data_IF_102126809497
#
_entry.id   IF_102126809497
#
_cell.length_a   1.000
_cell.length_b   1.000
_cell.length_c   1.000
_cell.angle_alpha   90.00
_cell.angle_beta   90.00
_cell.angle_gamma   90.00
#
_symmetry.space_group_name_H-M   'P 1'
#
loop_
_entity.id
_entity.type
_entity.pdbx_description
1 polymer ?
#
# COMPACT_ATOMS: atom_id res chain seq x y z
N UNK A 1 -1.25 -5.83 9.00
CA UNK A 1 -0.28 -6.53 8.09
C UNK A 1 -0.67 -6.62 6.61
N UNK A 2 -0.55 -6.42 6.00
CA UNK A 2 -0.76 -5.44 4.34
C UNK A 2 -0.68 -6.90 4.16
N UNK A 3 -1.64 -7.11 2.39
CA UNK A 3 -2.21 -8.86 2.10
C UNK A 3 -2.96 -8.05 0.73
N UNK A 4 -2.90 -9.11 -0.57
CA UNK A 4 -3.66 -8.59 -1.18
C UNK A 4 -4.06 -9.96 -1.72
N UNK A 5 -5.62 -10.10 -1.80
CA UNK A 5 -6.56 -10.69 -2.35
C UNK A 5 -6.37 -10.92 -3.43
N UNK A 6 -6.29 -12.21 -5.06
CA UNK A 6 -6.01 -12.00 -6.07
C UNK A 6 -7.81 -12.06 -6.56
N UNK A 7 -8.55 -12.55 -5.86
CA UNK A 7 -10.17 -12.67 -5.73
C UNK A 7 -11.24 -11.70 -6.18
N UNK A 8 -10.38 -10.80 -5.24
CA UNK A 8 -11.26 -8.91 -5.19
C UNK A 8 -11.44 -8.31 -6.87
N UNK A 9 -12.56 -8.21 -6.80
CA UNK A 9 -13.02 -7.03 -7.50
C UNK A 9 -12.21 -6.34 -7.70
N UNK A 10 -11.25 -5.54 -6.58
CA UNK A 10 -10.62 -4.07 -6.39
C UNK A 10 -9.19 -4.58 -6.70
N UNK A 11 -8.74 -3.66 -7.55
CA UNK A 11 -7.36 -3.82 -8.34
C UNK A 11 -6.45 -3.78 -7.17
N UNK A 12 -4.84 -4.92 -7.15
CA UNK A 12 -4.15 -4.98 -5.98
C UNK A 12 -3.60 -3.43 -5.25
N UNK A 13 -3.43 -2.20 -5.94
CA UNK A 13 -2.83 -1.04 -5.81
C UNK A 13 -3.99 -0.26 -5.14
N UNK A 14 -5.04 -0.06 -5.31
CA UNK A 14 -6.51 0.35 -4.56
C UNK A 14 -6.49 -0.84 -3.28
N UNK A 15 -6.29 -2.05 -2.75
CA UNK A 15 -6.34 -2.89 -1.86
C UNK A 15 -5.42 -2.44 -1.15
N UNK A 16 -3.94 -2.20 -1.52
CA UNK A 16 -2.53 -1.88 -1.05
C UNK A 16 -2.88 -0.57 -0.23
N UNK A 17 -3.47 1.00 -1.22
CA UNK A 17 -3.46 1.86 -0.71
C UNK A 17 -4.57 2.06 0.14
N UNK A 18 -5.71 1.69 0.69
CA UNK A 18 -6.78 1.36 1.33
C UNK A 18 -6.25 0.43 2.87
N UNK A 19 -5.57 -0.29 2.51
CA UNK A 19 -4.57 -0.75 3.62
C UNK A 19 -3.55 -0.03 4.26
N UNK A 20 -3.14 1.05 3.75
CA UNK A 20 -2.18 1.88 4.21
C UNK A 20 -3.12 2.79 4.64
N UNK A 21 -3.75 3.28 4.45
CA UNK A 21 -4.78 4.41 4.95
C UNK A 21 -5.38 4.07 5.90
N UNK A 22 -5.80 2.64 6.44
CA UNK A 22 -6.19 1.84 7.17
C UNK A 22 -5.41 2.21 8.37
N UNK A 23 -4.21 1.28 8.30
CA UNK A 23 -2.81 1.73 9.44
C UNK A 23 -2.64 2.42 9.96
N UNK A 24 -2.35 4.16 8.80
CA UNK A 24 -2.86 4.88 9.44
C UNK A 24 -3.81 5.39 10.57
N UNK A 25 -5.12 5.76 9.84
CA UNK A 25 -6.13 5.77 10.43
C UNK A 25 -6.29 5.65 12.06
N UNK A 26 -6.04 4.03 12.15
CA UNK A 26 -5.41 2.64 13.27
C UNK A 26 -4.50 3.48 13.88
N UNK A 27 -3.29 4.49 13.96
CA UNK A 27 -2.34 4.59 14.51
C UNK A 27 -1.13 3.90 14.71
N UNK A 28 -1.34 2.80 13.54
CA UNK A 28 -0.27 1.53 13.33
C UNK A 28 0.96 2.33 12.33
N UNK A 29 0.76 3.20 11.22
CA UNK A 29 1.57 3.81 11.12
C UNK A 29 1.31 5.23 11.26
N UNK A 30 1.94 5.87 11.68
CA UNK A 30 2.46 7.60 12.06
C UNK A 30 2.74 7.92 10.55
N UNK A 31 2.31 9.26 10.49
CA UNK A 31 2.21 10.56 9.49
C UNK A 31 3.96 10.85 9.19
N UNK A 32 4.75 10.29 8.15
CA UNK A 32 6.20 10.83 8.42
C UNK A 32 6.78 9.26 9.24
N UNK A 33 6.11 8.19 8.96
CA UNK A 33 7.14 6.54 8.87
C UNK A 33 7.83 6.27 7.78
N UNK A 34 8.08 5.29 7.94
CA UNK A 34 9.55 5.18 6.45
C UNK A 34 8.42 3.79 6.13
N UNK A 35 7.75 3.91 5.19
CA UNK A 35 7.50 2.59 4.67
C UNK A 35 8.63 1.80 3.87
N UNK A 36 8.31 0.51 3.70
CA UNK A 36 9.00 -0.26 2.90
C UNK A 36 9.44 0.04 1.62
N UNK A 37 10.38 0.28 0.91
CA UNK A 37 10.70 0.05 -0.59
C UNK A 37 10.10 -0.50 -1.31
N UNK A 38 9.49 0.47 -3.00
CA UNK A 38 8.66 -0.58 -3.80
C UNK A 38 9.16 -1.66 -4.30
N UNK A 39 10.27 -2.34 -4.10
CA UNK A 39 10.76 -3.47 -4.93
C UNK A 39 10.58 -4.22 -3.39
N UNK A 40 10.82 -4.05 -2.08
CA UNK A 40 10.34 -5.21 -0.96
C UNK A 40 9.61 -5.18 -0.40
N UNK A 41 8.59 -4.31 -0.46
CA UNK A 41 6.95 -4.61 -0.63
C UNK A 41 6.48 -5.61 -1.56
N UNK A 42 6.46 -5.19 -2.76
CA UNK A 42 6.80 -5.53 -4.02
C UNK A 42 6.74 -7.66 -3.61
N UNK A 43 7.73 -7.56 -3.24
CA UNK A 43 8.56 -8.87 -3.04
C UNK A 43 7.85 -9.74 -1.83
N UNK A 44 7.21 -8.84 -0.98
CA UNK A 44 6.94 -9.34 0.32
C UNK A 44 5.47 -9.61 0.09
N UNK A 45 4.40 -8.97 -0.80
CA UNK A 45 3.37 -8.74 -1.33
C UNK A 45 2.88 -9.97 -2.99
N UNK A 46 3.86 -10.35 -3.11
CA UNK A 46 4.22 -11.33 -4.31
C UNK A 46 3.42 -9.95 -5.77
N UNK A 47 3.23 -8.97 -5.98
CA UNK A 47 3.16 -8.16 -7.00
C UNK A 47 3.94 -7.60 -7.86
N UNK A 48 3.77 -6.97 -8.92
CA UNK A 48 4.27 -5.82 -9.38
C UNK A 48 4.90 -5.09 -8.98
N UNK A 49 6.12 -4.45 -8.87
CA UNK A 49 6.55 -3.07 -8.20
C UNK A 49 6.04 -1.97 -8.52
N UNK A 50 5.07 -1.71 -10.42
CA UNK A 50 4.63 -0.93 -11.01
C UNK A 50 3.02 -0.25 -9.52
N UNK A 51 2.60 -1.61 -9.66
CA UNK A 51 1.49 -2.19 -8.47
C UNK A 51 1.52 -1.02 -7.30
N UNK A 52 2.81 -1.25 -6.53
CA UNK A 52 3.13 -0.74 -5.39
C UNK A 52 3.72 0.84 -5.68
N UNK A 53 4.44 0.85 -6.57
CA UNK A 53 4.71 2.16 -6.82
C UNK A 53 3.17 3.30 -7.20
N UNK A 54 2.33 2.35 -7.72
CA UNK A 54 0.99 3.54 -8.30
C UNK A 54 0.72 3.40 -6.61
N UNK A 55 -0.06 2.23 -5.86
CA UNK A 55 -0.72 2.80 -4.12
C UNK A 55 0.46 4.24 -4.07
N UNK A 56 1.78 4.04 -3.67
CA UNK A 56 1.92 4.81 -3.00
C UNK A 56 2.26 6.43 -3.28
N UNK A 57 2.01 6.75 -5.03
CA UNK A 57 1.62 7.92 -5.23
C UNK A 57 0.26 8.27 -4.82
N UNK A 58 -0.81 7.58 -4.70
CA UNK A 58 -2.09 7.70 -4.65
C UNK A 58 -1.77 8.41 -3.37
N UNK A 59 -1.37 7.56 -2.30
CA UNK A 59 -1.17 7.72 -0.48
C UNK A 59 -0.66 9.02 -0.63
N UNK A 60 0.36 10.17 -1.83
CA UNK A 60 1.22 11.28 -1.87
C UNK A 60 0.27 11.76 -2.20
N UNK A 61 -0.66 11.99 -2.98
CA UNK A 61 -1.96 12.74 -3.11
C UNK A 61 -2.96 12.82 -2.27
N UNK A 62 -2.96 12.10 -1.64
CA UNK A 62 -4.14 12.42 -0.40
C UNK A 62 -3.73 12.88 0.43
N UNK A 63 -2.41 13.54 0.75
CA UNK A 63 -1.46 14.29 1.55
C UNK A 63 -1.09 13.86 2.91
N UNK A 64 -1.34 11.78 2.89
CA UNK A 64 -0.75 11.20 3.83
C UNK A 64 0.70 11.50 4.18
#
# INVERSE_FOLDING_TARGET
MLRIDPASSEPPFAQLHRQILTQVADGILAPGDRLPTVRRLAGDLGIAPNTVARAYRELEADAV
#
